data_IF_449407107345
#
_entry.id   IF_449407107345
#
_cell.length_a   1.000
_cell.length_b   1.000
_cell.length_c   1.000
_cell.angle_alpha   90.00
_cell.angle_beta   90.00
_cell.angle_gamma   90.00
#
_symmetry.space_group_name_H-M   'P 1'
#
loop_
_entity.id
_entity.type
_entity.pdbx_description
1 polymer ?
#
# COMPACT_ATOMS: atom_id res chain seq x y z
N UNK A 1 2.29 26.80 -14.94
CA UNK A 1 1.48 26.03 -14.36
C UNK A 1 0.61 26.26 -13.70
N UNK A 2 -0.39 25.18 -13.79
CA UNK A 2 -1.82 25.72 -13.44
C UNK A 2 -2.05 24.37 -12.07
N UNK A 3 -2.65 24.87 -10.62
CA UNK A 3 -2.69 24.09 -9.91
C UNK A 3 -4.74 24.02 -10.06
N UNK A 4 -4.50 22.35 -9.86
CA UNK A 4 -5.88 22.09 -9.33
C UNK A 4 -5.91 21.88 -7.66
N UNK A 5 -6.73 21.83 -7.04
CA UNK A 5 -7.15 21.53 -5.89
C UNK A 5 -8.11 20.67 -5.94
N UNK A 6 -8.69 19.08 -6.05
CA UNK A 6 -9.58 18.66 -5.68
C UNK A 6 -10.01 17.62 -4.78
N UNK A 7 -11.06 17.86 -4.52
CA UNK A 7 -11.36 16.70 -2.73
C UNK A 7 -11.30 14.72 -3.59
N UNK A 8 -10.95 14.04 -2.77
CA UNK A 8 -11.21 12.64 -3.47
C UNK A 8 -12.32 12.17 -3.37
N UNK A 9 -13.54 12.55 -2.68
CA UNK A 9 -14.87 12.42 -3.32
C UNK A 9 -15.67 13.80 -3.33
N UNK A 10 -16.24 14.43 -4.40
CA UNK A 10 -17.00 15.24 -4.25
C UNK A 10 -17.39 15.58 -6.17
N UNK A 11 -18.04 16.36 -6.27
CA UNK A 11 -18.89 16.78 -7.65
C UNK A 11 -17.32 17.36 -9.05
N UNK A 12 -17.61 17.37 -9.92
CA UNK A 12 -16.33 17.20 -11.03
C UNK A 12 -16.22 19.14 -10.80
N UNK A 13 -14.88 19.13 -10.95
CA UNK A 13 -14.69 21.23 -10.70
C UNK A 13 -14.43 21.44 -12.26
N UNK A 14 -15.05 22.30 -12.42
CA UNK A 14 -15.04 23.17 -13.85
C UNK A 14 -13.59 24.02 -14.28
N UNK A 15 -12.93 23.87 -14.56
CA UNK A 15 -11.65 24.73 -15.27
C UNK A 15 -11.39 25.23 -16.23
N UNK A 16 -11.11 25.83 -17.13
CA UNK A 16 -10.74 26.93 -18.23
C UNK A 16 -9.45 25.87 -18.43
N UNK A 17 -9.30 25.23 -19.38
CA UNK A 17 -8.11 24.12 -19.80
C UNK A 17 -8.18 24.69 -21.29
N UNK A 18 -6.76 24.18 -21.83
CA UNK A 18 -6.83 24.45 -22.97
C UNK A 18 -6.88 22.35 -23.69
N UNK A 19 -7.60 22.41 -25.02
CA UNK A 19 -7.71 20.93 -25.36
C UNK A 19 -6.70 20.06 -25.07
N UNK A 20 -5.60 20.54 -25.71
CA UNK A 20 -4.67 19.56 -25.04
C UNK A 20 -3.82 19.41 -23.67
N UNK A 21 -4.28 20.44 -22.65
CA UNK A 21 -3.57 20.10 -21.20
C UNK A 21 -5.40 19.49 -20.75
N UNK A 22 -6.41 19.52 -21.25
CA UNK A 22 -7.72 18.52 -21.08
C UNK A 22 -7.69 17.06 -21.68
N UNK A 23 -7.27 16.50 -22.45
CA UNK A 23 -7.16 15.59 -23.32
C UNK A 23 -5.70 15.06 -22.70
N UNK A 24 -4.56 15.76 -22.36
CA UNK A 24 -3.51 15.16 -21.53
C UNK A 24 -4.05 14.43 -20.08
N UNK A 25 -4.76 15.16 -18.80
CA UNK A 25 -5.30 14.64 -18.15
C UNK A 25 -6.03 13.58 -18.14
N UNK A 26 -7.13 13.52 -18.88
CA UNK A 26 -7.85 12.59 -19.28
C UNK A 26 -7.07 11.14 -19.69
N UNK A 27 -5.99 11.32 -20.30
CA UNK A 27 -5.38 10.20 -20.52
C UNK A 27 -4.44 9.91 -19.60
N UNK A 28 -3.78 10.78 -18.84
CA UNK A 28 -2.72 10.35 -17.63
C UNK A 28 -3.68 9.41 -16.39
N UNK A 29 -4.73 8.96 -16.43
CA UNK A 29 -5.59 8.29 -15.35
C UNK A 29 -5.78 8.94 -14.12
N UNK A 30 -4.88 9.70 -13.88
CA UNK A 30 -5.21 10.23 -12.62
C UNK A 30 -6.19 10.66 -11.89
N UNK A 31 -7.57 11.54 -13.25
CA UNK A 31 -8.50 12.20 -13.11
C UNK A 31 -9.51 11.78 -13.90
N UNK A 32 -10.61 11.79 -13.19
CA UNK A 32 -11.68 11.86 -14.96
C UNK A 32 -11.72 13.04 -15.35
N UNK A 33 -10.78 13.39 -16.72
CA UNK A 33 -11.11 14.74 -17.29
C UNK A 33 -11.88 14.63 -18.46
N UNK A 34 -13.10 15.85 -18.66
CA UNK A 34 -13.95 15.75 -19.83
C UNK A 34 -14.21 16.51 -20.27
N UNK A 35 -14.32 17.39 -21.64
CA UNK A 35 -15.32 18.26 -22.07
C UNK A 35 -16.16 18.67 -21.42
N UNK A 36 -16.80 19.99 -20.95
CA UNK A 36 -17.97 20.41 -21.08
C UNK A 36 -18.61 20.54 -21.97
N UNK A 37 -20.01 19.99 -22.29
CA UNK A 37 -20.87 19.93 -23.16
C UNK A 37 -21.39 21.46 -23.49
N UNK A 38 -20.79 22.19 -22.81
CA UNK A 38 -21.30 24.12 -22.90
C UNK A 38 -20.17 24.81 -23.07
N UNK A 39 -19.23 24.20 -23.43
CA UNK A 39 -17.95 25.26 -23.73
C UNK A 39 -17.02 24.70 -23.84
N UNK A 40 -16.15 24.53 -24.89
CA UNK A 40 -14.95 23.85 -25.50
C UNK A 40 -13.59 24.14 -24.65
N UNK A 41 -13.71 25.58 -23.61
CA UNK A 41 -12.30 26.12 -23.42
C UNK A 41 -12.72 25.14 -21.72
N UNK A 42 -14.01 24.63 -21.27
CA UNK A 42 -14.51 24.13 -19.56
C UNK A 42 -14.41 22.96 -19.94
N UNK A 43 -13.47 22.33 -18.94
CA UNK A 43 -13.14 20.95 -18.63
C UNK A 43 -13.76 20.75 -17.55
N UNK A 44 -14.43 19.36 -17.11
CA UNK A 44 -15.17 18.88 -15.94
C UNK A 44 -13.74 17.72 -15.76
N UNK A 45 -13.24 18.14 -13.85
CA UNK A 45 -12.07 17.62 -13.61
C UNK A 45 -12.76 16.66 -12.37
N UNK A 46 -12.64 15.57 -11.99
CA UNK A 46 -13.26 14.87 -10.92
C UNK A 46 -12.23 13.50 -10.79
N UNK A 47 -11.80 13.51 -9.39
CA UNK A 47 -11.09 12.18 -8.61
C UNK A 47 -11.92 11.18 -9.04
N UNK A 48 -10.56 10.11 -9.09
CA UNK A 48 -11.20 9.15 -9.11
C UNK A 48 -11.22 7.67 -8.17
N UNK A 49 -9.71 7.52 -7.58
CA UNK A 49 -9.69 6.41 -6.64
C UNK A 49 -8.34 6.98 -5.66
N UNK A 50 -7.91 7.49 -6.11
CA UNK A 50 -6.16 7.72 -5.67
C UNK A 50 -6.24 9.42 -5.25
N UNK A 51 -5.30 9.82 -4.09
CA UNK A 51 -5.33 10.90 -3.24
C UNK A 51 -3.71 11.07 -3.26
N UNK A 52 -3.42 12.43 -3.15
CA UNK A 52 -1.89 12.66 -3.30
C UNK A 52 -1.46 13.74 -4.54
N UNK A 53 -0.38 13.69 -5.19
CA UNK A 53 -0.41 14.61 -5.93
C UNK A 53 0.01 14.63 -7.32
N UNK A 54 -0.16 14.80 -8.64
CA UNK A 54 0.55 14.76 -10.06
C UNK A 54 0.34 15.82 -10.64
N UNK A 55 1.52 15.96 -11.58
CA UNK A 55 2.21 16.83 -12.27
C UNK A 55 2.00 16.07 -13.67
N UNK A 56 0.69 16.24 -14.51
CA UNK A 56 0.72 15.91 -15.86
C UNK A 56 0.98 16.85 -17.21
N UNK A 57 2.39 17.49 -17.80
CA UNK A 57 2.90 18.00 -18.26
C UNK A 57 2.55 19.50 -17.79
N UNK A 58 2.16 20.23 -17.56
CA UNK A 58 2.20 21.80 -17.22
C UNK A 58 0.91 21.79 -16.13
N UNK A 59 0.04 20.73 -15.65
CA UNK A 59 -0.93 20.92 -14.54
C UNK A 59 -0.61 20.20 -13.60
N UNK A 60 -0.91 20.55 -12.34
CA UNK A 60 -0.63 19.94 -11.11
C UNK A 60 -1.66 19.89 -10.50
N UNK A 61 -2.24 18.67 -10.15
CA UNK A 61 -3.26 17.95 -9.62
C UNK A 61 -2.94 17.45 -8.33
N UNK A 62 -4.08 17.90 -7.12
CA UNK A 62 -3.62 17.99 -5.69
C UNK A 62 -4.92 17.56 -5.13
N UNK A 63 -4.73 15.93 -5.14
CA UNK A 63 -5.99 15.29 -4.81
C UNK A 63 -5.99 15.02 -3.04
N UNK A 64 -7.22 15.39 -2.27
CA UNK A 64 -7.00 15.84 -0.70
C UNK A 64 -7.97 14.55 -0.32
N UNK A 65 -7.39 13.74 0.65
CA UNK A 65 -8.21 12.89 1.06
C UNK A 65 -8.96 12.79 2.37
N UNK A 66 -10.50 12.32 2.37
CA UNK A 66 -11.03 12.81 3.11
C UNK A 66 -10.82 12.23 4.22
N UNK A 67 -9.74 11.42 4.93
CA UNK A 67 -9.42 10.86 6.23
C UNK A 67 -8.23 12.29 6.67
N UNK A 68 -7.80 12.36 7.65
CA UNK A 68 -6.85 13.42 7.97
C UNK A 68 -5.79 12.70 8.04
N UNK A 69 -4.71 13.43 7.63
CA UNK A 69 -3.52 12.85 7.34
C UNK A 69 -2.80 11.90 8.25
N UNK A 70 -2.92 12.09 9.65
CA UNK A 70 -2.35 10.94 10.43
C UNK A 70 -3.08 9.69 10.81
N UNK A 71 -4.13 9.74 10.26
CA UNK A 71 -5.39 8.68 9.93
C UNK A 71 -4.41 7.70 9.08
N UNK A 72 -4.38 8.29 7.96
CA UNK A 72 -3.80 7.76 6.81
C UNK A 72 -2.25 7.25 6.37
N UNK A 73 -1.71 7.86 7.48
CA UNK A 73 -0.31 7.36 7.99
C UNK A 73 -0.37 6.39 8.75
N UNK A 74 -1.04 6.08 9.85
CA UNK A 74 -1.57 5.17 10.72
C UNK A 74 -1.95 3.69 10.00
N UNK A 75 -2.72 4.08 8.87
CA UNK A 75 -3.68 2.82 8.12
C UNK A 75 -2.10 1.84 7.53
N UNK A 76 -1.44 3.59 6.50
CA UNK A 76 -0.40 2.88 5.40
C UNK A 76 0.43 1.69 6.45
N UNK A 77 1.24 2.53 7.70
CA UNK A 77 1.66 1.83 8.33
C UNK A 77 1.61 0.76 9.08
N UNK A 78 0.74 0.58 9.59
CA UNK A 78 -0.05 -0.87 10.44
C UNK A 78 -0.30 -1.83 9.05
N UNK A 79 -0.82 -1.32 7.62
CA UNK A 79 -0.70 -2.42 6.78
C UNK A 79 0.64 -3.07 6.28
N UNK A 80 1.62 -1.96 6.73
CA UNK A 80 2.92 -2.81 6.60
C UNK A 80 3.55 -3.46 7.53
N UNK A 81 3.57 -2.94 9.01
CA UNK A 81 4.47 -3.54 9.86
C UNK A 81 3.36 -3.38 11.19
N UNK A 82 2.45 -4.35 11.52
CA UNK A 82 1.13 -3.70 12.74
C UNK A 82 1.73 -3.67 14.11
N UNK A 83 3.11 -4.21 14.61
CA UNK A 83 3.90 -4.43 15.66
C UNK A 83 4.85 -3.13 15.81
N UNK A 84 5.73 -2.74 14.96
CA UNK A 84 6.24 -1.37 14.76
C UNK A 84 5.46 0.09 14.89
N UNK A 85 4.13 -0.14 13.95
CA UNK A 85 4.03 1.34 13.49
C UNK A 85 2.83 1.79 15.26
N UNK A 86 2.31 1.00 16.03
CA UNK A 86 1.89 0.99 16.82
C UNK A 86 2.43 1.67 18.33
N UNK A 87 3.61 1.78 17.69
CA UNK A 87 4.70 2.66 18.94
C UNK A 87 4.97 3.88 18.38
N UNK A 88 4.95 4.24 16.42
CA UNK A 88 5.64 5.32 16.50
C UNK A 88 4.64 5.87 15.99
N UNK A 89 3.35 5.89 15.88
CA UNK A 89 2.28 6.54 15.19
C UNK A 89 2.14 8.26 15.97
N UNK A 90 3.07 8.51 17.01
CA UNK A 90 2.50 9.30 18.33
C UNK A 90 3.88 10.30 18.07
N UNK A 91 4.65 9.87 16.69
CA UNK A 91 5.55 11.13 16.49
C UNK A 91 5.62 11.80 15.27
N UNK A 92 4.36 11.66 14.72
CA UNK A 92 4.28 12.41 13.73
C UNK A 92 4.04 13.92 13.67
N UNK A 93 5.03 14.93 13.14
CA UNK A 93 4.31 16.05 13.23
C UNK A 93 3.70 16.42 12.40
N UNK A 94 2.78 16.58 12.04
CA UNK A 94 1.37 16.93 11.20
C UNK A 94 1.27 18.13 10.62
N UNK A 95 1.95 18.69 9.63
CA UNK A 95 2.14 19.78 8.54
C UNK A 95 0.97 19.60 7.70
N UNK A 96 0.66 21.12 6.88
CA UNK A 96 -0.40 20.94 5.85
C UNK A 96 0.25 20.32 5.20
N UNK A 97 -1.25 19.16 4.45
CA UNK A 97 -1.12 18.49 3.23
C UNK A 97 -0.29 17.27 3.89
N UNK A 98 -0.43 15.59 3.19
CA UNK A 98 0.03 14.74 3.41
C UNK A 98 1.63 14.41 2.99
N UNK A 99 2.14 15.30 1.78
CA UNK A 99 3.63 15.76 1.28
C UNK A 99 4.26 15.93 2.21
N UNK A 100 4.34 17.42 2.51
CA UNK A 100 4.86 17.66 3.32
C UNK A 100 5.02 16.99 4.94
N UNK A 101 4.29 16.61 5.32
CA UNK A 101 4.38 15.74 6.51
C UNK A 101 5.13 14.37 6.25
N UNK A 102 4.55 13.47 5.54
CA UNK A 102 5.85 12.13 5.11
C UNK A 102 7.03 12.55 4.67
N UNK A 103 7.20 13.99 3.62
CA UNK A 103 9.09 14.53 3.62
C UNK A 103 9.36 14.66 4.81
N UNK A 104 8.95 15.33 5.74
CA UNK A 104 9.54 16.51 7.01
C UNK A 104 9.74 14.92 7.60
N UNK A 105 8.89 13.97 7.98
CA UNK A 105 9.23 12.78 8.75
C UNK A 105 10.07 12.20 8.73
N UNK A 106 9.98 11.17 7.31
CA UNK A 106 11.41 10.77 6.76
C UNK A 106 12.59 11.40 6.69
N UNK A 107 12.65 12.89 6.56
CA UNK A 107 13.84 13.58 6.76
C UNK A 107 14.19 13.12 8.42
N UNK A 108 13.50 13.17 9.01
CA UNK A 108 13.97 13.31 10.37
C UNK A 108 14.24 11.71 11.38
N UNK A 109 13.81 11.28 10.66
CA UNK A 109 13.92 9.58 10.78
C UNK A 109 15.37 9.14 10.41
N UNK A 110 15.05 9.75 8.74
CA UNK A 110 16.55 9.12 8.34
C UNK A 110 17.74 9.94 9.02
N UNK A 111 17.80 11.35 9.00
CA UNK A 111 18.74 11.85 9.99
C UNK A 111 19.45 11.32 11.12
N UNK A 112 18.06 10.93 11.78
CA UNK A 112 18.22 9.94 13.21
C UNK A 112 19.11 8.39 13.07
N UNK A 113 18.50 7.62 12.25
CA UNK A 113 18.94 6.90 11.90
C UNK A 113 20.12 6.51 11.12
N UNK A 114 21.08 7.51 10.41
CA UNK A 114 22.08 7.78 10.04
C UNK A 114 22.96 8.88 10.87
N UNK A 115 22.64 8.94 11.78
CA UNK A 115 23.55 9.87 12.71
C UNK A 115 24.72 8.88 13.11
N UNK A 116 24.82 7.83 13.76
CA UNK A 116 26.02 7.06 13.79
C UNK A 116 26.61 6.22 12.57
N UNK A 117 26.75 6.96 11.01
CA UNK A 117 27.05 6.30 9.96
C UNK A 117 26.01 5.70 9.28
N UNK A 118 26.39 5.12 8.09
CA UNK A 118 25.65 3.88 7.45
C UNK A 118 25.67 2.99 8.20
N UNK A 119 24.66 1.99 8.23
CA UNK A 119 24.80 0.49 8.58
C UNK A 119 25.79 -0.29 7.50
N UNK A 120 26.36 -1.00 8.22
CA UNK A 120 27.12 -1.69 7.15
C UNK A 120 26.46 -3.12 7.73
N UNK A 121 26.30 -3.88 6.49
CA UNK A 121 25.86 -5.27 6.49
C UNK A 121 26.37 -6.73 6.08
N UNK A 122 26.24 -8.03 6.04
CA UNK A 122 26.60 -8.43 5.48
C UNK A 122 25.44 -9.55 4.54
N UNK A 123 26.23 -9.29 2.65
CA UNK A 123 25.43 -9.31 1.83
C UNK A 123 26.52 -10.82 1.21
N UNK A 124 25.61 -11.77 1.02
CA UNK A 124 25.75 -12.71 -0.17
C UNK A 124 25.89 -12.40 -1.20
N UNK A 125 27.02 -11.79 -1.79
CA UNK A 125 28.09 -11.95 -3.44
C UNK A 125 28.20 -12.95 -3.85
N UNK A 126 27.38 -13.09 -5.35
CA UNK A 126 27.83 -14.43 -6.04
C UNK A 126 28.34 -13.72 -7.51
N UNK A 127 29.52 -13.62 -7.61
CA UNK A 127 30.56 -13.34 -8.55
C UNK A 127 31.72 -14.14 -9.28
N UNK A 128 32.14 -14.15 -10.89
CA UNK A 128 33.23 -14.88 -11.19
C UNK A 128 34.52 -13.86 -10.97
N UNK A 129 35.43 -14.49 -10.02
CA UNK A 129 36.63 -14.05 -9.42
C UNK A 129 37.94 -14.18 -9.87
N UNK A 130 38.95 -13.64 -10.13
CA UNK A 130 40.44 -14.29 -9.85
C UNK A 130 40.84 -15.05 -8.64
N UNK A 131 40.37 -14.80 -7.60
CA UNK A 131 40.72 -15.08 -5.88
C UNK A 131 40.09 -15.88 -5.71
N UNK A 132 40.12 -16.82 -4.73
CA UNK A 132 39.18 -17.67 -4.02
C UNK A 132 39.08 -17.02 -2.73
N UNK A 133 37.65 -16.34 -2.43
CA UNK A 133 36.90 -15.57 -1.53
C UNK A 133 35.66 -16.49 -1.33
N UNK A 134 35.38 -16.91 -0.38
CA UNK A 134 34.33 -17.41 0.15
C UNK A 134 34.38 -19.22 -0.22
N UNK A 135 33.21 -19.63 -1.15
CA UNK A 135 32.86 -21.08 -1.70
C UNK A 135 32.54 -20.40 -2.88
N UNK A 136 33.20 -21.79 -3.89
CA UNK A 136 33.22 -21.79 -4.87
C UNK A 136 31.61 -22.44 -5.24
N UNK A 137 30.90 -22.24 -6.52
CA UNK A 137 30.16 -22.68 -6.57
C UNK A 137 30.37 -23.50 -7.93
N UNK A 138 30.35 -24.94 -7.12
CA UNK A 138 30.90 -26.06 -7.87
C UNK A 138 30.07 -26.35 -9.34
N UNK A 139 28.38 -26.76 -9.04
CA UNK A 139 27.51 -26.40 -10.24
C UNK A 139 28.09 -24.96 -11.42
N UNK A 140 27.63 -24.07 -11.13
CA UNK A 140 27.87 -22.76 -11.88
C UNK A 140 29.42 -22.95 -12.94
N UNK A 141 30.45 -23.52 -12.03
CA UNK A 141 31.80 -23.31 -12.58
C UNK A 141 32.11 -24.44 -13.80
N UNK A 142 30.92 -25.63 -13.48
CA UNK A 142 31.58 -26.10 -14.57
C UNK A 142 30.43 -26.20 -15.60
N UNK A 143 29.42 -25.51 -15.40
CA UNK A 143 28.24 -25.12 -16.39
C UNK A 143 28.60 -23.46 -17.30
N UNK A 144 29.60 -22.78 -16.92
CA UNK A 144 29.70 -21.62 -17.59
C UNK A 144 31.19 -21.71 -18.44
N UNK A 145 32.47 -22.08 -17.35
CA UNK A 145 33.83 -22.43 -17.86
C UNK A 145 34.05 -23.61 -18.03
N UNK A 146 33.45 -24.69 -18.32
CA UNK A 146 33.98 -26.03 -19.28
C UNK A 146 35.23 -26.22 -18.91
N UNK A 147 35.50 -26.28 -18.06
CA UNK A 147 37.37 -26.95 -16.93
C UNK A 147 37.99 -25.55 -17.05
N UNK A 148 37.67 -24.68 -17.66
CA UNK A 148 38.57 -23.28 -17.18
C UNK A 148 38.10 -22.97 -15.36
N UNK A 149 39.61 -23.25 -14.66
CA UNK A 149 39.34 -22.50 -13.49
C UNK A 149 39.66 -21.41 -12.61
N UNK A 150 39.64 -20.63 -14.08
CA UNK A 150 39.49 -18.97 -13.81
C UNK A 150 38.56 -18.52 -14.98
N UNK A 151 38.01 -17.39 -14.51
CA UNK A 151 37.69 -16.96 -13.23
C UNK A 151 37.03 -17.89 -12.62
N UNK A 152 36.88 -18.09 -11.50
CA UNK A 152 35.85 -18.68 -10.33
C UNK A 152 34.80 -18.20 -9.28
N UNK A 153 33.39 -18.85 -9.85
CA UNK A 153 32.32 -18.63 -9.31
C UNK A 153 32.01 -18.40 -7.97
N UNK A 154 32.51 -17.58 -7.33
CA UNK A 154 32.46 -18.00 -5.92
C UNK A 154 31.14 -17.21 -5.22
N UNK A 155 30.62 -17.94 -4.08
CA UNK A 155 29.66 -17.18 -2.96
C UNK A 155 30.28 -16.82 -2.16
N UNK A 156 30.54 -15.66 -1.45
CA UNK A 156 31.16 -14.96 -0.36
C UNK A 156 29.89 -13.93 0.43
N UNK A 157 30.05 -14.17 1.90
CA UNK A 157 29.81 -12.69 2.39
C UNK A 157 30.14 -11.39 2.44
N UNK A 158 29.97 -10.29 1.99
CA UNK A 158 30.24 -9.68 1.68
C UNK A 158 30.26 -8.52 2.80
N UNK A 159 30.90 -6.74 3.62
CA UNK A 159 30.89 -6.26 4.34
C UNK A 159 30.31 -5.06 3.48
N UNK A 160 29.03 -4.83 3.83
CA UNK A 160 28.99 -3.62 2.68
C UNK A 160 27.82 -2.67 3.39
N UNK A 161 28.12 -1.37 3.02
CA UNK A 161 27.40 -0.42 3.10
C UNK A 161 25.63 -0.59 1.98
N UNK A 162 26.11 -1.19 0.91
CA UNK A 162 25.12 -1.87 0.25
C UNK A 162 23.83 -3.05 0.08
N UNK A 163 23.55 -2.12 1.57
CA UNK A 163 22.35 -3.10 2.61
C UNK A 163 20.94 -3.14 1.93
N UNK A 164 20.22 -3.77 2.41
CA UNK A 164 18.49 -3.15 1.99
C UNK A 164 17.98 -2.42 2.77
N UNK A 165 18.52 -1.77 3.51
CA UNK A 165 17.73 -0.85 4.32
C UNK A 165 18.74 0.41 4.16
N UNK A 166 19.46 0.32 3.52
CA UNK A 166 20.11 1.89 2.89
C UNK A 166 19.73 1.94 1.50
N UNK A 167 19.28 0.88 1.10
CA UNK A 167 18.80 0.85 -0.73
C UNK A 167 17.58 1.21 -0.66
N UNK A 168 16.54 1.12 0.02
CA UNK A 168 14.96 1.37 0.46
C UNK A 168 15.16 2.58 1.19
N UNK A 169 16.23 3.45 1.86
CA UNK A 169 16.53 4.71 2.22
C UNK A 169 16.51 5.70 0.97
N UNK A 170 17.55 5.69 0.29
CA UNK A 170 18.11 6.20 -0.41
C UNK A 170 16.50 6.00 -2.26
N UNK A 171 15.96 5.25 -2.08
CA UNK A 171 15.03 4.98 -3.29
C UNK A 171 14.04 5.71 -2.99
N UNK A 172 13.38 5.84 -1.62
CA UNK A 172 12.28 6.84 -0.89
C UNK A 172 12.97 8.52 -0.91
N UNK A 173 14.24 8.77 -0.49
CA UNK A 173 14.68 10.09 -0.62
C UNK A 173 14.57 10.21 -2.27
N UNK A 174 15.04 9.52 -3.06
CA UNK A 174 15.08 9.77 -4.71
C UNK A 174 13.63 10.29 -5.23
N UNK A 175 12.81 9.56 -4.91
CA UNK A 175 11.22 9.59 -5.01
C UNK A 175 10.24 11.11 -4.23
N UNK A 176 10.87 11.09 -3.17
CA UNK A 176 10.37 12.14 -3.00
C UNK A 176 11.17 13.72 -3.39
N UNK A 177 12.50 13.54 -3.88
CA UNK A 177 12.62 14.63 -4.55
C UNK A 177 12.55 14.84 -6.15
N UNK A 178 11.22 13.99 -6.45
CA UNK A 178 10.61 13.99 -7.91
C UNK A 178 9.09 15.34 -7.74
N UNK A 179 9.06 14.93 -6.09
CA UNK A 179 7.50 15.56 -6.25
C UNK A 179 8.00 17.10 -6.16
N UNK A 180 6.81 17.43 -6.86
CA UNK A 180 6.93 18.92 -7.35
C UNK A 180 6.19 20.10 -5.96
N UNK A 181 6.90 21.22 -6.43
CA UNK A 181 7.18 21.99 -4.66
C UNK A 181 6.93 21.51 -3.73
N UNK A 182 7.39 20.55 -3.68
CA UNK A 182 8.26 20.31 -1.71
C UNK A 182 8.93 21.33 -1.37
N UNK A 183 8.93 21.86 -0.23
CA UNK A 183 9.18 22.63 0.61
C UNK A 183 11.12 22.87 0.69
N UNK A 184 11.37 24.38 0.38
CA UNK A 184 12.74 24.41 0.11
C UNK A 184 13.75 23.43 1.59
N UNK A 185 13.06 23.41 3.12
CA UNK A 185 13.61 22.71 3.63
C UNK A 185 14.16 20.92 3.41
N UNK A 186 13.17 20.75 3.50
CA UNK A 186 12.37 19.32 3.24
C UNK A 186 13.44 18.89 1.74
N UNK A 187 13.66 19.81 0.88
CA UNK A 187 14.32 19.48 -0.79
C UNK A 187 15.57 19.53 -0.35
N UNK A 188 16.43 20.42 0.59
CA UNK A 188 17.56 20.46 1.06
C UNK A 188 17.83 19.34 2.15
N UNK A 189 17.10 18.98 2.95
CA UNK A 189 17.43 17.98 3.66
C UNK A 189 17.44 16.27 3.45
N UNK A 190 16.59 16.32 2.23
CA UNK A 190 16.87 15.23 1.30
C UNK A 190 17.71 15.24 0.46
N UNK A 191 18.59 15.94 -0.22
CA UNK A 191 19.49 16.34 -1.19
C UNK A 191 20.90 16.04 -0.05
N UNK A 192 20.98 16.53 0.97
CA UNK A 192 21.61 16.20 2.03
C UNK A 192 21.77 14.47 2.35
N UNK A 193 21.05 14.18 2.40
CA UNK A 193 20.40 12.77 2.89
C UNK A 193 20.84 11.35 1.54
N UNK A 194 20.78 12.02 0.21
CA UNK A 194 21.10 11.81 -0.63
C UNK A 194 22.43 11.50 -0.90
N UNK A 195 22.99 12.40 -0.60
CA UNK A 195 24.85 12.81 -0.51
C UNK A 195 25.45 11.98 0.42
N UNK A 196 24.74 11.73 1.68
CA UNK A 196 25.16 10.79 2.95
C UNK A 196 24.82 9.05 2.21
N UNK A 197 24.03 9.18 1.34
CA UNK A 197 23.72 7.30 1.06
C UNK A 197 24.14 7.73 -0.35
N UNK A 198 25.31 8.00 -0.95
CA UNK A 198 26.01 8.12 -1.64
C UNK A 198 26.83 6.68 -2.56
N UNK A 199 27.24 6.11 -1.34
CA UNK A 199 27.72 4.54 -1.39
C UNK A 199 26.80 3.78 -2.13
N UNK A 200 25.38 3.89 -1.82
CA UNK A 200 24.21 3.34 -1.46
C UNK A 200 24.28 3.03 -3.33
N UNK A 201 23.81 1.73 -3.99
CA UNK A 201 22.96 0.89 -5.39
C UNK A 201 21.66 2.16 -5.16
N UNK A 202 21.38 2.66 -5.83
CA UNK A 202 20.15 3.14 -5.97
C UNK A 202 19.34 1.95 -6.86
N UNK A 203 18.45 1.44 -6.11
CA UNK A 203 17.04 0.76 -6.74
C UNK A 203 16.59 1.23 -8.02
N UNK A 204 16.34 0.32 -9.15
CA UNK A 204 15.76 0.16 -9.90
C UNK A 204 14.59 0.99 -10.04
N UNK A 205 13.89 1.64 -11.09
CA UNK A 205 12.23 1.84 -10.85
C UNK A 205 11.46 1.46 -11.11
N UNK A 206 10.33 1.53 -10.37
CA UNK A 206 9.28 -0.17 -10.73
C UNK A 206 9.83 -1.10 -10.20
N UNK A 207 10.71 -1.54 -9.49
CA UNK A 207 11.10 -2.73 -8.78
C UNK A 207 10.47 -2.88 -7.51
N UNK A 208 9.91 -4.06 -6.84
CA UNK A 208 9.86 -3.78 -5.32
C UNK A 208 10.90 -3.86 -4.81
N UNK A 209 11.02 -2.93 -3.68
CA UNK A 209 11.99 -2.60 -2.80
C UNK A 209 12.53 -3.85 -1.87
N UNK A 210 13.83 -3.70 -2.11
CA UNK A 210 14.38 -5.19 -0.98
C UNK A 210 14.00 -5.18 0.17
N UNK A 211 13.55 -6.64 0.54
CA UNK A 211 13.05 -7.11 1.68
C UNK A 211 13.89 -6.86 2.97
N UNK A 212 13.71 -6.39 3.77
CA UNK A 212 14.25 -6.11 5.48
C UNK A 212 13.30 -6.96 6.63
N UNK A 213 14.64 -7.52 7.91
CA UNK A 213 14.12 -7.70 9.07
C UNK A 213 14.04 -6.86 10.21
N UNK A 214 13.35 -6.33 11.20
CA UNK A 214 13.58 -5.73 12.32
C UNK A 214 14.45 -6.45 13.32
N UNK A 215 15.62 -6.05 13.30
CA UNK A 215 16.93 -6.70 14.35
C UNK A 215 17.46 -5.66 15.37
N UNK A 216 18.00 -6.09 16.38
CA UNK A 216 19.09 -5.05 17.38
C UNK A 216 19.46 -4.26 17.01
N UNK A 217 20.30 -4.82 15.63
CA UNK A 217 21.26 -3.80 14.67
C UNK A 217 20.89 -2.91 13.78
N UNK A 218 19.74 -3.36 13.55
CA UNK A 218 18.87 -2.07 12.65
C UNK A 218 17.94 -1.41 13.60
N UNK A 219 17.51 -1.50 13.95
CA UNK A 219 16.63 -0.80 15.47
C UNK A 219 16.41 0.55 15.05
N UNK A 220 17.69 1.55 15.05
CA UNK A 220 17.71 2.80 14.77
C UNK A 220 16.70 3.05 13.09
N UNK A 221 17.01 2.32 12.52
CA UNK A 221 16.47 2.34 11.26
C UNK A 221 14.74 2.20 10.93
N UNK A 222 14.54 1.48 11.60
CA UNK A 222 13.01 0.82 11.58
C UNK A 222 12.21 2.19 11.07
N UNK A 223 11.45 3.23 12.02
CA UNK A 223 10.76 4.39 11.72
C UNK A 223 11.22 4.68 10.70
N UNK A 224 12.40 5.36 9.85
CA UNK A 224 12.56 5.85 8.69
C UNK A 224 12.71 4.72 7.32
N UNK A 225 12.33 3.59 7.36
CA UNK A 225 12.68 2.30 6.73
C UNK A 225 10.92 1.70 6.26
N UNK A 226 10.40 2.26 7.70
CA UNK A 226 9.00 2.07 8.21
C UNK A 226 8.16 3.29 6.95
N UNK A 227 8.27 4.45 7.14
CA UNK A 227 8.65 5.47 6.39
C UNK A 227 8.66 5.42 5.15
N UNK A 228 9.83 4.92 4.27
CA UNK A 228 10.32 4.71 3.46
C UNK A 228 9.59 3.74 2.73
N UNK A 229 9.09 2.98 3.13
CA UNK A 229 7.97 1.73 2.66
C UNK A 229 6.41 2.46 2.35
N UNK A 230 6.46 3.37 2.96
CA UNK A 230 5.42 4.63 2.80
C UNK A 230 5.21 4.72 1.16
N UNK A 231 6.39 5.62 1.16
CA UNK A 231 6.87 6.69 -0.50
C UNK A 231 7.10 5.49 -1.37
N UNK A 232 7.45 4.34 -1.12
CA UNK A 232 7.62 2.94 -2.17
C UNK A 232 6.15 2.50 -2.43
N UNK A 233 5.24 2.17 -1.60
CA UNK A 233 3.61 1.91 -2.07
C UNK A 233 3.14 3.03 -2.88
N UNK A 234 3.16 4.62 -2.38
CA UNK A 234 2.82 5.94 -3.77
C UNK A 234 2.70 5.42 -5.04
N UNK A 235 2.13 5.63 -5.83
CA UNK A 235 2.16 5.18 -7.57
C UNK A 235 3.25 6.44 -8.20
N UNK A 236 4.42 6.44 -8.78
CA UNK A 236 5.25 6.77 -9.46
C UNK A 236 5.69 6.63 -10.79
N UNK A 237 5.83 7.06 -11.75
CA UNK A 237 5.86 7.42 -13.28
C UNK A 237 5.53 6.29 -13.77
N UNK A 238 3.94 6.15 -14.45
CA UNK A 238 3.96 5.09 -15.46
C UNK A 238 4.42 5.90 -16.52
N UNK A 239 5.37 4.76 -16.85
CA UNK A 239 6.39 5.18 -19.04
C UNK A 239 5.40 4.57 -19.30
N UNK A 240 4.27 4.29 -19.53
CA UNK A 240 4.06 3.76 -20.96
C UNK A 240 4.65 4.26 -22.26
N UNK A 241 5.59 3.77 -22.88
CA UNK A 241 5.45 4.20 -24.17
C UNK A 241 4.86 4.77 -25.23
N UNK A 242 5.21 6.11 -25.26
CA UNK A 242 3.97 7.02 -26.14
C UNK A 242 2.94 8.11 -25.27
N UNK A 243 2.96 8.14 -24.32
CA UNK A 243 2.15 8.52 -23.40
C UNK A 243 2.78 9.85 -22.16
N UNK A 244 2.27 11.11 -21.64
CA UNK A 244 2.25 11.65 -21.30
C UNK A 244 2.83 11.45 -19.39
N UNK A 245 3.72 11.73 -19.36
CA UNK A 245 5.13 12.08 -18.75
C UNK A 245 4.30 12.36 -17.76
N UNK A 246 3.94 11.71 -16.71
CA UNK A 246 2.75 12.35 -15.64
C UNK A 246 4.39 11.57 -14.30
N UNK A 247 4.58 12.61 -13.23
CA UNK A 247 5.34 12.85 -12.16
C UNK A 247 4.24 12.51 -11.00
N UNK A 248 3.90 11.33 -10.53
CA UNK A 248 3.06 10.86 -9.66
C UNK A 248 3.12 10.84 -8.02
N UNK A 249 2.45 10.99 -7.33
CA UNK A 249 2.94 10.45 -5.94
C UNK A 249 1.36 10.09 -5.33
N UNK A 250 0.59 9.09 -5.87
CA UNK A 250 -0.21 8.93 -5.56
C UNK A 250 -0.83 7.61 -4.49
N UNK A 251 -1.80 7.65 -4.04
CA UNK A 251 -2.09 6.30 -3.08
C UNK A 251 -3.45 5.80 -3.13
N UNK A 252 -3.64 4.77 -3.21
CA UNK A 252 -4.98 3.71 -3.83
C UNK A 252 -5.60 3.72 -2.08
N UNK A 253 -6.73 4.66 -1.40
CA UNK A 253 -6.58 4.32 -0.57
C UNK A 253 -7.65 3.05 0.31
N UNK A 254 -8.37 3.01 -1.08
CA UNK A 254 -9.40 1.34 -1.10
C UNK A 254 -8.31 0.39 -0.67
N UNK A 255 -6.86 0.15 -1.48
CA UNK A 255 -6.03 -0.68 -1.12
C UNK A 255 -5.40 -1.13 -0.03
N UNK A 256 -5.05 0.46 0.25
CA UNK A 256 -4.25 0.64 1.72
C UNK A 256 -5.81 0.53 2.66
N UNK A 257 -6.70 0.41 2.87
CA UNK A 257 -7.93 0.28 3.82
C UNK A 257 -8.67 -1.46 3.78
N UNK A 258 -8.34 -2.13 2.55
CA UNK A 258 -8.01 -3.18 2.39
C UNK A 258 -7.36 -4.15 3.13
N UNK A 259 -5.75 -3.60 2.57
CA UNK A 259 -4.56 -4.18 3.57
C UNK A 259 -4.90 -4.07 5.12
N UNK A 260 -4.64 -2.97 5.35
CA UNK A 260 -4.94 -2.46 7.09
C UNK A 260 -6.21 -3.68 7.36
N UNK A 261 -6.92 -3.58 6.90
CA UNK A 261 -8.22 -4.59 7.15
C UNK A 261 -7.78 -5.47 7.60
N UNK A 262 -7.11 -6.38 6.45
CA UNK A 262 -6.80 -7.43 6.06
C UNK A 262 -5.57 -8.04 7.25
N UNK A 263 -4.73 -6.96 7.34
CA UNK A 263 -3.47 -7.55 8.24
C UNK A 263 -4.00 -7.28 9.78
N UNK A 264 -4.84 -6.56 10.22
CA UNK A 264 -5.59 -6.11 11.39
C UNK A 264 -6.54 -7.20 11.95
N UNK A 265 -7.50 -8.06 11.10
CA UNK A 265 -8.13 -8.73 12.02
C UNK A 265 -7.03 -10.22 11.33
N UNK A 266 -6.59 -10.12 10.50
CA UNK A 266 -5.70 -11.92 10.28
C UNK A 266 -5.00 -11.80 12.04
N UNK A 267 -4.30 -10.90 12.67
CA UNK A 267 -3.70 -10.82 14.00
C UNK A 267 -4.40 -10.56 15.32
N UNK A 268 -5.62 -10.55 14.98
CA UNK A 268 -6.51 -10.49 15.87
C UNK A 268 -7.58 -12.06 16.41
N UNK A 269 -7.69 -12.63 14.67
CA UNK A 269 -8.68 -13.44 14.50
C UNK A 269 -7.62 -14.58 14.90
N UNK A 270 -6.18 -14.79 14.66
CA UNK A 270 -5.07 -15.44 14.80
C UNK A 270 -4.52 -15.97 16.29
N UNK A 271 -4.52 -14.30 16.99
CA UNK A 271 -4.18 -14.26 18.32
C UNK A 271 -5.48 -15.58 19.23
N UNK A 272 -6.49 -15.31 18.92
CA UNK A 272 -7.60 -15.48 19.57
C UNK A 272 -8.13 -17.58 19.38
N UNK A 273 -8.31 -18.03 18.18
CA UNK A 273 -8.47 -19.28 17.74
C UNK A 273 -7.15 -19.57 16.88
N UNK A 274 -6.51 -19.49 17.12
CA UNK A 274 -4.88 -19.63 15.56
C UNK A 274 -5.50 -19.59 14.18
N UNK A 275 -5.24 -20.88 13.64
CA UNK A 275 -5.83 -21.16 11.94
C UNK A 275 -5.10 -20.29 11.37
N UNK A 276 -5.26 -20.05 9.83
CA UNK A 276 -4.58 -19.39 8.79
C UNK A 276 -5.84 -18.30 8.16
N UNK A 277 -5.26 -17.11 8.02
CA UNK A 277 -5.71 -16.10 7.04
C UNK A 277 -5.03 -15.80 5.76
N UNK A 278 -6.09 -16.00 4.62
CA UNK A 278 -5.40 -15.92 3.46
C UNK A 278 -5.84 -14.67 2.59
N UNK A 279 -4.91 -13.76 2.84
CA UNK A 279 -5.48 -12.57 1.60
C UNK A 279 -5.32 -12.79 0.40
N UNK A 280 -6.31 -12.37 -0.33
CA UNK A 280 -6.60 -12.05 -1.57
C UNK A 280 -6.62 -13.67 -2.27
N UNK A 281 -7.68 -14.65 -1.22
CA UNK A 281 -7.79 -16.16 -1.40
C UNK A 281 -8.51 -16.21 -3.22
N UNK A 282 -8.21 -17.15 -3.82
CA UNK A 282 -8.78 -17.69 -5.46
C UNK A 282 -9.61 -18.58 -5.40
N UNK A 283 -10.57 -18.89 -5.60
CA UNK A 283 -12.12 -19.32 -5.54
C UNK A 283 -12.56 -19.48 -6.83
N UNK A 284 -13.18 -20.17 -7.40
CA UNK A 284 -14.16 -20.21 -8.39
C UNK A 284 -15.43 -20.21 -7.69
N UNK A 285 -16.70 -19.47 -8.81
CA UNK A 285 -17.79 -19.70 -8.53
C UNK A 285 -18.63 -20.99 -9.03
N UNK A 286 -18.11 -21.04 -10.13
CA UNK A 286 -18.61 -22.33 -11.08
C UNK A 286 -17.80 -23.85 -10.94
N UNK A 287 -18.63 -24.90 -10.92
CA UNK A 287 -17.79 -26.39 -11.19
C UNK A 287 -16.98 -26.37 -12.50
N UNK A 288 -17.15 -25.54 -13.54
CA UNK A 288 -16.31 -25.71 -14.51
C UNK A 288 -14.89 -24.66 -14.17
N UNK A 289 -14.82 -23.58 -13.58
CA UNK A 289 -13.79 -23.31 -12.95
C UNK A 289 -13.85 -21.97 -13.68
N UNK A 290 -14.70 -21.63 -14.29
CA UNK A 290 -14.38 -20.64 -15.50
C UNK A 290 -14.62 -19.08 -14.41
N UNK A 291 -15.64 -18.81 -13.74
CA UNK A 291 -15.34 -17.48 -12.97
C UNK A 291 -15.22 -17.51 -11.75
N UNK A 292 -13.85 -16.76 -11.89
CA UNK A 292 -12.70 -16.83 -10.94
C UNK A 292 -13.27 -15.77 -9.71
N UNK A 293 -13.36 -16.08 -8.33
CA UNK A 293 -13.24 -14.90 -7.65
C UNK A 293 -12.36 -14.59 -6.62
N UNK A 294 -11.92 -13.54 -5.87
CA UNK A 294 -10.74 -12.88 -5.00
C UNK A 294 -11.37 -12.40 -3.77
N UNK A 295 -12.03 -12.65 -2.78
CA UNK A 295 -11.93 -12.29 -1.59
C UNK A 295 -10.90 -11.36 -0.80
N UNK A 296 -10.91 -10.58 -0.36
CA UNK A 296 -10.07 -9.43 0.36
C UNK A 296 -9.53 -10.63 1.50
N UNK A 297 -10.39 -11.32 2.31
CA UNK A 297 -9.94 -12.44 3.48
C UNK A 297 -10.51 -13.51 3.38
N UNK A 298 -10.13 -14.43 3.78
CA UNK A 298 -10.84 -15.90 3.78
C UNK A 298 -10.00 -16.21 5.24
N UNK A 299 -10.49 -16.64 6.07
CA UNK A 299 -10.43 -17.14 6.91
C UNK A 299 -10.10 -18.73 7.18
N UNK A 300 -9.36 -19.07 7.18
CA UNK A 300 -9.37 -21.43 7.48
C UNK A 300 -9.19 -21.80 8.43
N UNK A 301 -9.59 -22.37 9.32
CA UNK A 301 -9.55 -23.06 10.43
C UNK A 301 -9.49 -24.47 10.13
N UNK A 302 -8.86 -25.46 10.71
CA UNK A 302 -8.69 -26.85 10.71
C UNK A 302 -8.30 -27.19 8.82
N UNK A 303 -7.70 -26.04 7.76
CA UNK A 303 -7.50 -26.67 6.24
C UNK A 303 -8.69 -26.40 5.73
N UNK A 304 -9.61 -25.74 6.28
CA UNK A 304 -11.25 -25.38 5.54
C UNK A 304 -11.79 -23.55 5.49
N UNK A 305 -12.41 -23.53 4.94
CA UNK A 305 -13.11 -21.49 5.24
C UNK A 305 -13.64 -22.01 6.23
N UNK A 306 -13.85 -21.10 6.83
CA UNK A 306 -14.62 -20.75 7.97
C UNK A 306 -14.97 -19.59 8.08
N UNK A 307 -14.63 -18.92 7.50
CA UNK A 307 -15.07 -17.31 7.45
C UNK A 307 -14.65 -16.17 5.91
N UNK A 308 -15.44 -15.72 5.70
CA UNK A 308 -15.14 -14.32 4.40
C UNK A 308 -15.30 -13.32 4.65
N UNK A 309 -14.19 -12.39 4.53
CA UNK A 309 -14.53 -11.13 4.88
C UNK A 309 -14.03 -10.46 3.51
N UNK A 310 -14.86 -8.83 3.31
CA UNK A 310 -14.21 -7.90 2.24
C UNK A 310 -14.54 -6.93 2.54
N UNK A 311 -13.22 -5.83 2.60
CA UNK A 311 -13.51 -4.52 3.34
C UNK A 311 -13.36 -3.63 1.74
N UNK A 312 -14.28 -2.43 1.94
CA UNK A 312 -14.99 -1.91 1.10
C UNK A 312 -14.38 -0.01 1.28
N UNK A 313 -13.71 0.30 0.84
CA UNK A 313 -13.35 1.82 1.09
C UNK A 313 -14.47 2.97 0.73
N UNK A 314 -16.15 2.68 1.29
CA UNK A 314 -16.65 3.80 0.75
C UNK A 314 -17.58 3.86 2.14
N UNK A 315 -18.62 4.30 2.03
CA UNK A 315 -19.98 4.90 3.04
C UNK A 315 -21.29 3.72 2.82
N UNK A 316 -21.29 2.94 3.74
CA UNK A 316 -22.15 1.72 3.99
C UNK A 316 -23.60 2.09 3.50
N UNK A 317 -23.90 3.35 3.24
CA UNK A 317 -25.09 4.12 2.50
C UNK A 317 -25.72 4.54 1.31
N UNK A 318 -24.19 3.90 0.22
CA UNK A 318 -24.54 4.62 -1.08
C UNK A 318 -25.35 4.00 -1.91
N UNK A 319 -26.08 4.28 -1.86
CA UNK A 319 -27.21 4.15 -2.90
C UNK A 319 -27.10 3.30 -4.49
N UNK A 320 -27.57 2.07 -4.35
CA UNK A 320 -27.21 1.00 -5.31
C UNK A 320 -25.95 0.70 -5.27
N UNK A 321 -24.42 0.75 -4.53
CA UNK A 321 -23.39 0.20 -4.61
C UNK A 321 -23.51 -0.75 -3.40
N UNK A 322 -24.33 -0.83 -2.24
CA UNK A 322 -24.52 -1.95 -1.54
C UNK A 322 -25.32 -2.91 -1.74
N UNK A 323 -26.25 -2.80 -3.43
CA UNK A 323 -26.30 -4.16 -3.86
C UNK A 323 -25.32 -4.89 -4.40
N UNK A 324 -24.28 -4.20 -5.18
CA UNK A 324 -23.25 -5.01 -5.54
C UNK A 324 -22.63 -5.83 -4.76
N UNK A 325 -22.14 -4.68 -3.66
CA UNK A 325 -21.31 -5.49 -2.10
C UNK A 325 -22.10 -7.03 -1.89
N UNK A 326 -23.05 -6.76 -1.59
CA UNK A 326 -23.77 -7.73 -1.11
C UNK A 326 -24.03 -9.02 -2.02
N UNK A 327 -24.51 -8.96 -3.16
CA UNK A 327 -24.33 -9.92 -4.40
C UNK A 327 -23.16 -10.26 -4.65
N UNK A 328 -21.91 -10.21 -4.66
CA UNK A 328 -20.45 -10.77 -4.43
C UNK A 328 -20.34 -11.07 -3.15
N UNK A 329 -20.67 -10.82 -2.11
CA UNK A 329 -20.80 -11.65 -0.84
C UNK A 329 -21.64 -12.83 -0.71
N UNK A 330 -22.77 -12.62 -1.71
CA UNK A 330 -23.44 -13.73 -1.57
C UNK A 330 -22.79 -14.77 -2.32
N UNK A 331 -21.90 -14.69 -3.65
CA UNK A 331 -21.53 -15.37 -4.33
C UNK A 331 -19.79 -15.55 -3.75
N UNK A 332 -19.06 -15.26 -2.86
CA UNK A 332 -18.56 -15.88 -2.07
C UNK A 332 -18.95 -16.86 -1.07
N UNK A 333 -19.74 -16.41 -0.41
CA UNK A 333 -20.44 -17.26 0.72
C UNK A 333 -20.70 -18.59 -0.10
N UNK A 334 -21.20 -18.37 -1.63
CA UNK A 334 -21.87 -19.55 -2.32
C UNK A 334 -20.75 -20.58 -2.66
N UNK A 335 -19.40 -20.15 -3.38
CA UNK A 335 -18.24 -20.73 -3.66
C UNK A 335 -17.51 -21.63 -2.37
N UNK A 336 -17.90 -20.49 -1.03
CA UNK A 336 -16.96 -21.22 -0.02
C UNK A 336 -17.16 -21.87 0.69
N UNK A 337 -18.93 -22.53 0.41
CA UNK A 337 -20.03 -22.86 1.23
C UNK A 337 -20.05 -22.75 2.82
N UNK A 338 -19.75 -21.20 2.80
CA UNK A 338 -20.48 -20.63 4.16
C UNK A 338 -21.33 -19.90 4.34
N UNK A 339 -21.98 -20.42 5.61
CA UNK A 339 -23.57 -19.80 5.90
C UNK A 339 -23.29 -17.87 6.07
N UNK A 340 -22.40 -17.55 6.44
CA UNK A 340 -22.42 -15.98 6.88
C UNK A 340 -21.40 -15.84 6.23
N UNK A 341 -21.29 -14.28 6.00
CA UNK A 341 -19.95 -13.44 5.31
C UNK A 341 -20.05 -12.07 5.56
N UNK A 342 -18.80 -11.44 5.65
CA UNK A 342 -18.97 -10.03 6.04
C UNK A 342 -18.14 -9.37 5.37
N UNK A 343 -19.13 -7.80 5.29
CA UNK A 343 -18.59 -6.88 4.53
C UNK A 343 -18.68 -5.96 5.59
N UNK A 344 -17.12 -4.85 5.43
CA UNK A 344 -16.69 -3.97 6.19
C UNK A 344 -16.37 -3.02 5.79
N UNK A 345 -17.22 -1.33 6.30
CA UNK A 345 -17.17 -0.32 5.32
C UNK A 345 -16.25 0.73 6.05
N UNK A 346 -15.30 1.73 5.43
CA UNK A 346 -14.74 2.70 6.13
C UNK A 346 -15.60 3.59 6.53
N UNK A 347 -16.94 3.79 6.42
CA UNK A 347 -17.84 4.70 7.50
C UNK A 347 -19.25 3.97 7.27
N UNK A 348 -20.10 4.29 8.35
CA UNK A 348 -21.82 3.71 8.55
C UNK A 348 -22.17 4.02 9.80
N UNK A 349 -22.93 3.54 9.57
CA UNK A 349 -23.61 3.37 10.95
C UNK A 349 -23.00 2.74 11.87
N UNK A 350 -22.77 3.09 13.73
CA UNK A 350 -22.60 2.03 14.44
C UNK A 350 -22.91 0.82 14.81
N UNK A 351 -24.69 0.29 13.98
CA UNK A 351 -25.27 -0.83 14.27
C UNK A 351 -24.83 -1.87 13.06
N UNK A 352 -24.52 -2.95 13.26
CA UNK A 352 -23.88 -3.45 11.69
C UNK A 352 -25.19 -3.81 11.10
N UNK A 353 -25.93 -3.96 9.83
CA UNK A 353 -26.91 -4.21 9.55
C UNK A 353 -26.43 -5.81 8.85
N UNK A 354 -27.81 -6.55 9.38
CA UNK A 354 -27.65 -8.26 8.73
C UNK A 354 -28.75 -8.18 7.49
N UNK A 355 -28.57 -8.70 6.35
CA UNK A 355 -29.36 -9.41 5.45
C UNK A 355 -29.27 -10.81 5.48
N UNK A 356 -30.59 -11.18 5.36
CA UNK A 356 -30.90 -12.62 5.47
C UNK A 356 -30.98 -12.84 4.22
N UNK A 357 -30.47 -13.76 3.76
CA UNK A 357 -30.56 -14.16 2.10
C UNK A 357 -31.65 -14.72 1.74
N UNK A 358 -32.88 -14.27 1.32
CA UNK A 358 -33.69 -15.12 0.58
C UNK A 358 -32.98 -17.19 -0.12
N UNK A 359 -33.61 -17.44 -0.05
CA UNK A 359 -33.82 -18.93 -0.32
C UNK A 359 -31.96 -19.27 -0.52
N UNK A 360 -31.18 -18.67 0.04
CA UNK A 360 -29.83 -18.85 0.06
C UNK A 360 -29.43 -19.68 1.57
N UNK A 361 -29.43 -19.46 2.58
CA UNK A 361 -29.46 -19.46 3.83
C UNK A 361 -28.22 -19.20 4.05
N UNK A 362 -27.69 -18.11 3.87
CA UNK A 362 -26.83 -17.35 3.59
C UNK A 362 -27.40 -15.59 4.78
N UNK A 363 -26.06 -15.26 5.68
CA UNK A 363 -26.45 -14.49 6.45
C UNK A 363 -25.36 -13.61 5.93
N UNK A 364 -25.22 -12.52 5.62
CA UNK A 364 -24.46 -10.78 5.04
C UNK A 364 -24.37 -9.90 6.61
N UNK A 365 -23.47 -9.76 6.98
CA UNK A 365 -23.43 -9.23 8.04
C UNK A 365 -22.88 -7.65 7.47
N UNK A 366 -23.16 -6.17 7.62
CA UNK A 366 -21.82 -4.91 7.10
C UNK A 366 -22.11 -4.37 8.39
N UNK A 367 -20.87 -4.75 8.25
CA UNK A 367 -20.07 -3.55 9.53
C UNK A 367 -19.58 -2.58 8.78
N UNK A 368 -19.25 -1.46 9.85
CA UNK A 368 -18.82 -0.13 9.79
C UNK A 368 -18.00 0.08 10.58
N UNK A 369 -16.66 0.62 10.13
CA UNK A 369 -15.54 1.48 10.99
C UNK A 369 -15.31 2.71 10.74
N UNK A 370 -15.33 3.03 12.47
CA UNK A 370 -14.81 4.29 12.22
C UNK A 370 -13.70 4.94 12.70
N UNK A 371 -13.08 5.29 10.80
CA UNK A 371 -11.77 5.29 10.74
C UNK A 371 -11.37 7.17 11.36
N UNK A 372 -12.29 7.75 12.42
CA UNK A 372 -12.38 8.75 12.96
C UNK A 372 -11.86 9.05 13.95
N UNK A 373 -11.77 7.72 14.42
CA UNK A 373 -11.36 7.67 15.57
C UNK A 373 -10.32 7.62 16.15
N UNK A 374 -9.64 7.39 17.16
CA UNK A 374 -8.44 7.25 17.70
C UNK A 374 -7.60 5.87 17.23
N UNK A 375 -6.19 5.38 16.69
CA UNK A 375 -5.92 4.31 16.43
C UNK A 375 -6.01 3.12 17.03
N UNK A 376 -6.06 3.23 18.62
CA UNK A 376 -6.50 2.35 19.75
C UNK A 376 -8.28 1.53 19.59
N UNK A 377 -8.86 3.23 19.60
CA UNK A 377 -9.93 2.91 19.31
C UNK A 377 -10.78 1.96 17.75
N UNK A 378 -9.69 2.62 16.86
CA UNK A 378 -9.90 1.78 15.39
C UNK A 378 -9.13 0.18 15.84
N UNK A 379 -8.31 -0.63 16.32
CA UNK A 379 -7.93 -1.12 16.67
C UNK A 379 -8.99 -2.14 17.72
N UNK A 380 -9.49 -1.38 18.30
CA UNK A 380 -10.83 -2.16 19.56
C UNK A 380 -11.70 -2.58 18.76
N UNK A 381 -12.27 -1.75 17.85
CA UNK A 381 -13.49 -2.08 16.62
C UNK A 381 -13.42 -3.17 15.93
N UNK A 382 -11.65 -3.56 15.18
CA UNK A 382 -11.17 -4.95 14.77
C UNK A 382 -11.23 -5.78 15.62
N UNK A 383 -10.80 -5.66 17.00
CA UNK A 383 -11.11 -6.66 18.15
C UNK A 383 -12.40 -7.21 17.90
N UNK A 384 -13.44 -6.18 18.28
CA UNK A 384 -14.79 -6.79 17.80
C UNK A 384 -15.41 -7.53 16.96
N UNK A 385 -14.96 -7.24 15.57
CA UNK A 385 -15.14 -7.39 14.57
C UNK A 385 -14.42 -9.13 14.67
N UNK A 386 -13.01 -8.97 14.61
CA UNK A 386 -12.68 -10.54 14.97
C UNK A 386 -13.56 -11.29 16.01
N UNK A 387 -14.18 -11.01 16.55
CA UNK A 387 -14.89 -11.92 17.73
C UNK A 387 -16.16 -12.26 16.76
N UNK A 388 -17.00 -11.54 16.25
CA UNK A 388 -18.11 -11.72 15.06
C UNK A 388 -17.52 -12.73 14.27
N UNK A 389 -16.71 -12.61 13.61
CA UNK A 389 -16.47 -13.07 12.22
C UNK A 389 -16.00 -14.86 12.55
N UNK A 390 -15.28 -14.87 14.11
CA UNK A 390 -15.49 -16.28 14.19
C UNK A 390 -16.12 -16.85 15.23
N UNK A 391 -17.24 -15.91 15.49
CA UNK A 391 -18.88 -16.46 16.38
C UNK A 391 -19.35 -18.06 15.84
N UNK A 392 -19.54 -18.14 14.73
CA UNK A 392 -20.25 -18.95 13.88
C UNK A 392 -19.74 -20.82 14.68
N UNK A 393 -18.01 -20.75 14.48
CA UNK A 393 -17.68 -21.80 14.81
C UNK A 393 -17.92 -22.42 16.38
N UNK A 394 -18.48 -21.50 17.41
CA UNK A 394 -19.11 -22.02 18.09
C UNK A 394 -20.51 -22.71 18.35
N UNK A 395 -20.81 -22.81 17.57
CA UNK A 395 -22.31 -23.39 17.49
C UNK A 395 -22.45 -24.67 16.53
N UNK A 396 -21.58 -25.26 16.39
CA UNK A 396 -20.69 -26.34 15.39
C UNK A 396 -19.75 -27.16 15.66
N UNK A 397 -19.56 -27.22 17.09
CA UNK A 397 -18.56 -27.99 18.06
C UNK A 397 -19.79 -28.23 19.17
#
# INVERSE_FOLDING_TARGET
MIRIQIAETGPAVSLRLTEEQGRRLAASGVVRARPSPFDRNLWEVQARDKVGVAVVGDVEVWITPKLSIDRLLFLIGYATDPKGWREETARLDVREGLLPTVAHSLCRQAERALRGGLLQGYQVVEDASYVMRGRLREADQLRRHHGRVIPMEVRHDDFTMDIPENRILLGAVNRLLTVPRLDNEARRRLLALRNRLAPVTLPIPGTAPPAWHPTRLNARYHSALRLAEIVWRATSPEHSPGEVVANTFLFDLAKIFESFVTVALAEEVHARHGGAVRPQYTCHLDESHTITMRPDLVWEFQGRPAAVADAKYKPQRSKGFVDGDIYQMLAYCTALNLPEGHLIYAKGNAIPAHHVIRHAGVRIICHALDLTASPNAILGQINELAAQLTKTIMWSS
#
